data_IF_509222142871
#
_entry.id   IF_509222142871
#
_cell.length_a   1.000
_cell.length_b   1.000
_cell.length_c   1.000
_cell.angle_alpha   90.00
_cell.angle_beta   90.00
_cell.angle_gamma   90.00
#
_symmetry.space_group_name_H-M   'P 1'
#
loop_
_entity.id
_entity.type
_entity.pdbx_description
1 polymer ?
#
# COMPACT_ATOMS: atom_id res chain seq x y z
N UNK A 1 19.23 -29.02 58.78
CA UNK A 1 19.96 -27.13 58.40
C UNK A 1 20.49 -27.07 56.81
N UNK A 2 20.11 -26.09 55.96
CA UNK A 2 20.33 -26.20 54.67
C UNK A 2 21.17 -25.82 53.92
N UNK A 3 21.41 -26.00 52.50
CA UNK A 3 21.87 -25.26 51.55
C UNK A 3 21.39 -26.00 49.96
N UNK A 4 20.96 -24.87 49.09
CA UNK A 4 21.19 -23.87 49.09
C UNK A 4 19.90 -23.34 47.72
N UNK A 5 19.46 -22.13 47.57
CA UNK A 5 18.87 -21.63 46.55
C UNK A 5 19.38 -20.92 45.68
N UNK A 6 19.26 -21.59 44.59
CA UNK A 6 20.04 -21.67 43.22
C UNK A 6 19.48 -20.01 43.04
N UNK A 7 20.14 -19.22 43.18
CA UNK A 7 19.51 -17.55 42.74
C UNK A 7 20.37 -17.26 41.21
N UNK A 8 18.97 -17.60 40.49
CA UNK A 8 18.86 -16.81 39.20
C UNK A 8 19.36 -15.61 38.71
N UNK A 9 20.87 -15.15 38.86
CA UNK A 9 20.84 -14.13 38.42
C UNK A 9 20.93 -13.47 37.45
N UNK A 10 20.52 -12.65 36.69
CA UNK A 10 20.66 -12.21 35.04
C UNK A 10 21.98 -11.65 34.75
N UNK A 11 22.05 -11.50 33.53
CA UNK A 11 23.75 -11.27 32.99
C UNK A 11 23.77 -9.99 33.27
N UNK A 12 24.82 -9.30 34.03
CA UNK A 12 25.06 -7.92 34.14
C UNK A 12 25.69 -7.47 33.46
N UNK A 13 25.42 -6.99 31.52
CA UNK A 13 26.05 -6.81 30.58
C UNK A 13 26.37 -5.47 30.81
N UNK A 14 28.36 -5.69 30.47
CA UNK A 14 29.18 -4.58 31.27
C UNK A 14 29.18 -3.63 30.46
N UNK A 15 28.55 -3.05 29.33
CA UNK A 15 29.24 -2.11 28.12
C UNK A 15 27.94 -1.15 28.11
N UNK A 16 28.42 0.38 28.49
CA UNK A 16 27.50 1.43 28.97
C UNK A 16 26.93 1.88 27.54
N UNK A 17 27.77 1.17 26.28
CA UNK A 17 27.03 1.67 25.29
C UNK A 17 26.14 0.68 24.93
N UNK A 18 26.10 -0.57 24.99
CA UNK A 18 25.32 -1.65 24.90
C UNK A 18 24.19 -1.14 25.51
N UNK A 19 24.35 -0.86 26.60
CA UNK A 19 23.12 -0.14 27.46
C UNK A 19 22.44 0.72 26.92
N UNK A 20 22.90 1.74 26.63
CA UNK A 20 22.43 3.11 26.08
C UNK A 20 21.22 2.36 24.58
N UNK A 21 22.38 1.41 23.73
CA UNK A 21 21.72 0.71 22.40
C UNK A 21 20.45 0.53 22.85
N UNK A 22 20.35 -0.68 24.41
CA UNK A 22 19.00 -1.42 24.39
C UNK A 22 18.32 -0.43 24.63
N UNK A 23 18.53 0.26 25.70
CA UNK A 23 17.24 1.31 25.96
C UNK A 23 16.68 2.13 25.28
N UNK A 24 17.73 2.55 23.94
CA UNK A 24 17.33 3.14 22.48
C UNK A 24 16.35 2.27 21.83
N UNK A 25 16.96 1.09 21.97
CA UNK A 25 15.87 -0.16 20.46
C UNK A 25 14.26 -0.54 21.53
N UNK A 26 14.85 -0.55 23.30
CA UNK A 26 13.50 -0.54 24.10
C UNK A 26 12.19 0.58 23.36
N UNK A 27 12.97 2.14 23.57
CA UNK A 27 12.11 3.01 23.57
C UNK A 27 11.98 2.88 22.08
N UNK A 28 12.50 3.22 20.42
CA UNK A 28 12.11 2.71 20.01
C UNK A 28 10.97 1.50 19.46
N UNK A 29 11.16 0.46 19.87
CA UNK A 29 10.27 -0.63 19.81
C UNK A 29 8.97 -0.22 20.94
N UNK A 30 8.84 1.19 21.45
CA UNK A 30 7.90 1.16 22.39
C UNK A 30 6.99 1.88 21.88
N UNK A 31 7.62 2.87 20.63
CA UNK A 31 7.09 3.85 20.23
C UNK A 31 6.42 3.49 18.55
N UNK A 32 7.35 2.57 18.15
CA UNK A 32 6.96 1.98 17.55
C UNK A 32 7.15 0.36 16.92
N UNK A 33 6.18 -0.28 17.77
CA UNK A 33 6.47 -2.07 18.01
C UNK A 33 6.03 -2.60 16.61
N UNK A 34 5.80 -2.05 15.28
CA UNK A 34 5.93 -2.46 13.71
C UNK A 34 6.56 -1.96 13.19
N UNK A 35 7.23 -1.09 13.23
CA UNK A 35 8.55 -0.10 12.58
C UNK A 35 7.75 0.28 11.44
N UNK A 36 6.77 1.45 11.56
CA UNK A 36 6.10 1.76 10.78
C UNK A 36 6.22 3.45 10.81
N UNK A 37 6.06 4.19 12.07
CA UNK A 37 6.30 5.39 11.81
C UNK A 37 7.43 5.64 11.83
N UNK A 38 8.47 5.13 11.95
CA UNK A 38 9.40 5.87 11.76
C UNK A 38 9.95 6.05 10.37
N UNK A 39 10.26 4.89 9.47
CA UNK A 39 10.38 5.43 8.30
C UNK A 39 9.67 6.08 7.28
N UNK A 40 8.16 6.38 7.72
CA UNK A 40 7.28 7.04 7.33
C UNK A 40 7.64 8.50 7.51
N UNK A 41 7.96 9.22 8.61
CA UNK A 41 8.38 10.27 9.28
C UNK A 41 9.72 10.90 8.54
N UNK A 42 10.61 9.56 8.37
CA UNK A 42 12.02 9.97 7.71
C UNK A 42 11.78 10.40 6.34
N UNK A 43 11.03 9.32 5.48
CA UNK A 43 10.31 9.80 4.22
C UNK A 43 9.98 11.11 3.82
N UNK A 44 8.62 11.32 5.19
CA UNK A 44 7.69 12.84 4.96
C UNK A 44 9.24 13.97 5.17
N UNK A 45 10.04 13.89 5.96
CA UNK A 45 11.21 14.93 6.18
C UNK A 45 12.18 15.06 5.10
N UNK A 46 12.82 13.60 4.29
CA UNK A 46 13.53 13.49 3.27
C UNK A 46 12.82 14.37 1.99
N UNK A 47 11.39 13.96 2.10
CA UNK A 47 10.75 14.78 0.55
C UNK A 47 10.81 16.78 1.06
N UNK A 48 10.71 17.16 2.34
CA UNK A 48 10.81 18.62 2.56
C UNK A 48 11.93 19.09 2.37
N UNK A 49 12.91 18.46 2.75
CA UNK A 49 14.80 18.55 2.56
C UNK A 49 15.13 18.52 0.63
N UNK A 50 13.94 18.24 0.26
CA UNK A 50 14.43 17.24 -1.35
C UNK A 50 13.48 18.39 -1.93
N UNK A 51 13.43 19.85 -2.27
CA UNK A 51 12.10 20.39 -2.89
C UNK A 51 12.50 20.60 -4.26
N UNK A 52 13.30 19.97 -5.02
CA UNK A 52 13.76 20.09 -6.41
C UNK A 52 12.92 18.66 -7.18
N UNK A 53 13.49 17.76 -6.26
CA UNK A 53 12.77 16.16 -6.52
C UNK A 53 11.35 16.16 -6.10
N UNK A 54 11.16 16.53 -5.18
CA UNK A 54 9.40 16.98 -4.69
C UNK A 54 8.95 18.07 -5.81
N UNK A 55 9.25 18.46 -6.49
CA UNK A 55 8.41 19.43 -7.72
C UNK A 55 8.61 18.52 -8.75
N UNK A 56 10.00 17.51 -9.32
CA UNK A 56 9.70 16.68 -10.52
C UNK A 56 8.65 15.57 -10.14
N UNK A 57 8.28 15.23 -8.85
CA UNK A 57 7.15 14.11 -8.54
C UNK A 57 5.95 14.86 -8.72
N UNK A 58 5.88 15.96 -8.46
CA UNK A 58 4.58 16.51 -8.73
C UNK A 58 4.09 16.82 -10.24
N UNK A 59 5.15 17.31 -10.83
CA UNK A 59 5.39 17.47 -12.06
C UNK A 59 5.00 16.16 -13.05
N UNK A 60 5.36 15.38 -12.63
CA UNK A 60 4.98 13.65 -12.74
C UNK A 60 3.91 13.37 -12.45
N UNK A 61 3.31 13.33 -11.58
CA UNK A 61 1.80 13.20 -11.01
C UNK A 61 0.85 14.33 -11.73
N UNK A 62 0.72 15.16 -11.92
CA UNK A 62 0.69 16.36 -12.52
C UNK A 62 0.10 15.91 -14.50
N UNK A 63 1.21 15.18 -14.66
CA UNK A 63 1.17 14.88 -16.13
C UNK A 63 0.50 13.52 -16.32
N UNK A 64 0.10 12.44 -15.39
CA UNK A 64 -0.04 11.31 -15.15
C UNK A 64 -1.83 11.72 -14.91
N UNK A 65 -2.43 12.67 -14.24
CA UNK A 65 -3.49 13.24 -14.02
C UNK A 65 -4.13 13.99 -14.78
N UNK A 66 -3.40 14.53 -15.79
CA UNK A 66 -3.67 15.26 -17.19
C UNK A 66 -4.25 14.24 -18.39
N UNK A 67 -3.22 12.63 -18.21
CA UNK A 67 -3.54 12.17 -18.84
C UNK A 67 -4.90 10.80 -18.57
N UNK A 68 -4.97 10.59 -17.43
CA UNK A 68 -6.15 10.48 -16.58
C UNK A 68 -7.52 11.11 -17.12
N UNK A 69 -7.37 12.58 -16.84
CA UNK A 69 -8.45 13.62 -17.12
C UNK A 69 -8.96 13.27 -18.38
N UNK A 70 -8.01 13.23 -19.16
CA UNK A 70 -8.18 13.22 -21.02
C UNK A 70 -9.03 11.78 -20.85
N UNK A 71 -8.85 10.72 -20.62
CA UNK A 71 -9.17 9.54 -21.02
C UNK A 71 -10.21 9.02 -20.37
N UNK A 72 -10.76 9.88 -18.89
CA UNK A 72 -11.83 9.53 -18.11
C UNK A 72 -13.21 10.69 -19.18
N UNK A 73 -12.55 11.87 -19.54
CA UNK A 73 -13.65 12.29 -20.48
C UNK A 73 -14.15 11.87 -21.45
N UNK A 74 -12.90 11.08 -22.26
CA UNK A 74 -13.37 10.46 -24.27
C UNK A 74 -13.91 8.98 -23.52
N UNK A 75 -13.96 8.15 -22.52
CA UNK A 75 -14.76 7.24 -21.81
C UNK A 75 -16.21 7.61 -21.39
N UNK A 76 -16.21 8.51 -20.90
CA UNK A 76 -17.39 9.62 -20.73
C UNK A 76 -18.44 10.13 -21.23
N UNK A 77 -17.67 10.16 -22.43
CA UNK A 77 -18.27 10.92 -24.25
C UNK A 77 -18.83 9.53 -25.14
N UNK A 78 -17.90 8.09 -24.67
CA UNK A 78 -18.43 7.64 -25.51
C UNK A 78 -17.07 6.90 -26.88
N UNK A 79 -16.13 7.72 -26.46
CA UNK A 79 -14.91 7.92 -27.37
C UNK A 79 -14.29 6.59 -27.13
N UNK A 80 -13.13 6.10 -27.79
CA UNK A 80 -12.26 5.49 -27.55
C UNK A 80 -11.02 5.80 -26.73
N UNK A 81 -10.39 5.55 -26.11
CA UNK A 81 -9.13 6.51 -25.70
C UNK A 81 -8.43 5.27 -25.16
N UNK A 82 -6.92 5.24 -25.78
CA UNK A 82 -6.23 4.07 -24.69
C UNK A 82 -6.28 4.28 -23.12
N UNK A 83 -5.88 3.29 -22.61
CA UNK A 83 -5.56 3.29 -21.24
C UNK A 83 -4.08 3.91 -20.65
N UNK A 84 -3.59 4.86 -20.37
CA UNK A 84 -2.86 6.19 -19.91
C UNK A 84 -2.25 5.32 -18.62
N UNK A 85 -2.31 4.52 -18.20
CA UNK A 85 -1.84 3.75 -17.27
C UNK A 85 -2.36 2.27 -16.90
N UNK A 86 -1.13 1.25 -18.11
CA UNK A 86 -1.59 -0.41 -17.82
C UNK A 86 -1.19 -1.00 -16.37
N UNK A 87 -2.19 -2.15 -16.64
CA UNK A 87 -1.67 -2.57 -14.71
C UNK A 87 -0.15 -3.26 -15.05
N UNK A 88 -0.23 -3.87 -14.24
CA UNK A 88 1.64 -4.82 -14.64
C UNK A 88 1.10 -5.83 -14.92
N UNK A 89 1.81 -6.70 -15.26
CA UNK A 89 1.64 -8.09 -16.29
C UNK A 89 1.27 -9.27 -15.20
N UNK A 90 1.26 -8.89 -13.87
CA UNK A 90 1.32 -9.66 -12.75
C UNK A 90 0.00 -9.52 -12.05
N UNK A 91 -0.98 -8.34 -12.44
CA UNK A 91 -1.64 -7.48 -11.74
C UNK A 91 -3.66 -8.11 -12.24
N UNK A 92 -3.62 -9.40 -12.00
CA UNK A 92 -4.74 -10.49 -12.06
C UNK A 92 -5.92 -9.39 -12.11
N UNK A 93 -6.20 -8.22 -11.17
CA UNK A 93 -7.21 -7.95 -10.63
C UNK A 93 -7.98 -7.03 -11.58
N UNK A 94 -7.49 -6.82 -12.54
CA UNK A 94 -8.14 -6.11 -14.31
C UNK A 94 -8.14 -7.00 -15.22
N UNK A 95 -8.37 -7.91 -14.92
CA UNK A 95 -7.86 -9.32 -16.07
C UNK A 95 -9.62 -9.70 -16.73
N UNK A 96 -10.53 -9.29 -16.08
CA UNK A 96 -12.15 -8.98 -16.46
C UNK A 96 -12.35 -8.08 -17.45
N UNK A 97 -12.83 -8.19 -19.06
CA UNK A 97 -13.57 -7.23 -20.21
C UNK A 97 -14.07 -6.20 -19.15
N UNK A 98 -14.84 -6.41 -18.26
CA UNK A 98 -15.79 -5.34 -17.81
C UNK A 98 -14.78 -4.12 -17.49
N UNK A 99 -13.69 -4.16 -16.96
CA UNK A 99 -12.48 -3.47 -16.79
C UNK A 99 -12.36 -2.36 -18.08
N UNK A 100 -12.61 -2.61 -19.00
CA UNK A 100 -11.83 -1.86 -20.29
C UNK A 100 -13.40 -1.92 -20.86
N UNK A 101 -14.34 -2.13 -20.95
CA UNK A 101 -15.46 -2.18 -21.87
C UNK A 101 -16.21 -1.21 -21.58
N UNK A 102 -16.37 -1.11 -20.44
CA UNK A 102 -17.37 -0.37 -19.37
C UNK A 102 -16.68 1.22 -18.58
N UNK A 103 -17.30 1.97 -19.76
CA UNK A 103 -16.41 3.36 -19.15
C UNK A 103 -16.36 3.92 -18.03
N UNK A 104 -17.56 3.33 -16.43
CA UNK A 104 -17.55 3.58 -15.24
C UNK A 104 -15.91 2.46 -14.34
N UNK A 105 -15.95 1.52 -15.05
CA UNK A 105 -15.19 0.45 -14.50
C UNK A 105 -14.11 0.56 -14.87
N UNK A 106 -14.13 1.08 -16.09
CA UNK A 106 -12.27 1.63 -16.67
C UNK A 106 -11.82 2.90 -15.93
N UNK A 107 -12.43 3.65 -15.72
CA UNK A 107 -12.70 4.61 -14.86
C UNK A 107 -12.17 4.53 -13.77
N UNK A 108 -12.84 3.83 -12.98
CA UNK A 108 -12.13 3.27 -11.44
C UNK A 108 -10.81 2.43 -11.60
N UNK A 109 -10.80 1.73 -12.63
CA UNK A 109 -9.26 1.17 -12.60
C UNK A 109 -8.33 2.01 -12.78
N UNK A 110 -8.62 2.95 -13.79
CA UNK A 110 -7.35 4.18 -14.63
C UNK A 110 -7.01 5.33 -12.88
N UNK A 111 -7.78 5.13 -12.14
CA UNK A 111 -7.75 6.26 -10.97
C UNK A 111 -7.17 5.64 -9.88
N UNK A 112 -7.10 4.12 -9.78
CA UNK A 112 -6.92 3.43 -8.54
C UNK A 112 -5.00 2.94 -9.42
N UNK A 113 -5.03 2.47 -10.55
CA UNK A 113 -3.89 2.82 -11.24
C UNK A 113 -2.82 3.87 -11.15
N UNK A 114 -3.45 4.91 -11.34
CA UNK A 114 -2.86 6.29 -11.32
C UNK A 114 -2.33 6.46 -9.87
N UNK A 115 -3.12 6.11 -8.55
CA UNK A 115 -2.70 6.65 -7.64
C UNK A 115 -2.00 5.47 -6.74
N UNK A 116 -2.22 4.16 -7.32
CA UNK A 116 -1.03 3.15 -7.02
C UNK A 116 0.33 3.12 -7.54
N UNK A 117 0.44 3.57 -9.13
CA UNK A 117 1.68 3.60 -9.64
C UNK A 117 2.63 4.92 -8.94
N UNK A 118 1.75 5.69 -9.09
CA UNK A 118 2.20 7.55 -7.98
C UNK A 118 3.03 7.43 -6.87
N UNK A 119 2.07 6.38 -6.07
CA UNK A 119 2.86 5.72 -4.97
C UNK A 119 4.23 5.40 -4.28
N UNK A 120 3.80 4.81 -5.28
CA UNK A 120 4.95 3.33 -5.55
C UNK A 120 6.43 3.60 -6.36
N UNK A 121 5.84 4.87 -7.47
CA UNK A 121 7.36 5.79 -7.70
C UNK A 121 7.79 6.24 -6.52
N UNK A 122 6.72 7.18 -5.62
CA UNK A 122 7.43 7.80 -4.78
C UNK A 122 8.25 7.27 -3.61
N UNK A 123 7.64 6.32 -3.46
CA UNK A 123 8.46 5.66 -2.35
C UNK A 123 9.55 4.56 -3.08
N UNK A 124 9.72 4.75 -4.33
CA UNK A 124 11.08 4.05 -4.96
C UNK A 124 12.10 5.44 -5.16
N UNK A 125 11.82 6.77 -5.03
CA UNK A 125 12.66 7.53 -5.25
C UNK A 125 12.98 8.49 -4.09
N UNK A 126 12.10 8.02 -2.92
CA UNK A 126 12.49 8.67 -1.59
C UNK A 126 13.89 9.32 -1.55
N UNK A 127 13.87 10.15 -1.64
CA UNK A 127 15.28 10.81 -1.26
C UNK A 127 16.25 10.53 0.18
N UNK A 128 17.28 10.07 0.44
CA UNK A 128 18.18 9.66 1.57
C UNK A 128 17.77 8.88 2.37
N UNK A 129 16.60 7.80 2.36
CA UNK A 129 16.30 6.75 2.95
C UNK A 129 16.90 5.35 2.59
N UNK A 130 17.38 4.64 3.54
CA UNK A 130 18.22 3.84 3.42
C UNK A 130 17.43 2.33 2.63
N UNK A 131 18.51 1.55 1.98
CA UNK A 131 17.93 0.57 1.45
C UNK A 131 16.83 -0.72 1.94
N UNK A 132 17.32 -0.33 3.32
CA UNK A 132 16.30 -1.29 4.40
C UNK A 132 15.02 -0.87 4.71
N UNK A 133 15.18 0.84 4.92
CA UNK A 133 13.95 1.50 5.35
C UNK A 133 13.09 1.25 4.13
N UNK A 134 13.65 1.77 2.57
CA UNK A 134 12.85 1.96 1.35
C UNK A 134 12.11 0.50 1.38
N UNK A 135 12.60 -0.36 1.41
CA UNK A 135 11.79 -1.96 1.67
C UNK A 135 10.87 -2.19 2.40
N UNK A 136 11.15 -1.64 3.77
CA UNK A 136 9.97 -1.83 4.89
C UNK A 136 8.70 -0.97 4.51
N UNK A 137 9.11 0.31 4.03
CA UNK A 137 7.92 0.87 3.56
C UNK A 137 6.92 0.38 2.63
N UNK A 138 7.88 0.00 1.28
CA UNK A 138 7.55 0.24 0.20
C UNK A 138 6.35 -1.70 0.59
N UNK A 139 6.75 -2.44 1.27
CA UNK A 139 6.21 -3.47 1.88
C UNK A 139 4.88 -3.28 2.68
N UNK A 140 5.01 -2.12 3.61
CA UNK A 140 4.02 -1.97 4.15
C UNK A 140 2.73 -0.99 3.41
N UNK A 141 3.18 -0.17 2.35
CA UNK A 141 2.48 0.86 1.32
C UNK A 141 1.84 -0.29 0.32
N UNK A 142 2.75 -1.51 0.06
CA UNK A 142 1.95 -2.33 -1.10
C UNK A 142 0.66 -3.08 -0.79
N UNK A 143 1.13 -4.04 0.59
CA UNK A 143 -0.07 -4.16 1.54
C UNK A 143 -1.30 -3.56 1.87
N UNK A 144 -0.41 -2.15 2.12
CA UNK A 144 -2.06 -0.99 1.94
C UNK A 144 -2.95 -0.71 0.78
N UNK A 145 -1.90 -0.15 -0.46
CA UNK A 145 -2.58 -0.33 -1.67
C UNK A 145 -3.54 -1.41 -1.89
N UNK A 146 -2.77 -2.41 -2.15
CA UNK A 146 -3.52 -4.06 -2.13
C UNK A 146 -5.34 -3.83 -1.08
N UNK A 147 -4.63 -3.62 0.27
CA UNK A 147 -6.20 -3.47 0.74
C UNK A 147 -7.35 -2.93 0.23
N UNK A 148 -6.70 -1.72 -0.77
CA UNK A 148 -7.86 -0.12 -1.01
C UNK A 148 -8.03 -0.51 -2.22
N UNK A 149 -7.63 -1.55 -2.87
CA UNK A 149 -8.01 -2.50 -4.24
C UNK A 149 -9.75 -2.25 -4.42
N UNK A 150 -10.25 -2.06 -5.54
CA UNK A 150 -11.62 -1.51 -5.75
C UNK A 150 -12.12 -3.02 -5.74
N UNK A 151 -11.54 -3.89 -5.91
CA UNK A 151 -12.51 -5.60 -6.25
C UNK A 151 -11.79 -6.05 -4.87
N UNK A 152 -11.82 -5.39 -3.47
CA UNK A 152 -12.00 -5.89 -2.43
C UNK A 152 -13.27 -5.53 -2.09
N UNK A 153 -14.53 -4.74 -2.55
CA UNK A 153 -15.24 -4.02 -2.02
C UNK A 153 -16.35 -4.45 -3.14
N UNK A 154 -17.25 -5.07 -2.25
CA UNK A 154 -18.46 -5.45 -3.06
C UNK A 154 -18.55 -3.96 -4.18
N UNK A 155 -19.50 -2.78 -3.65
CA UNK A 155 -19.87 -1.81 -4.79
C UNK A 155 -18.83 -1.20 -5.54
N UNK A 156 -17.80 -1.40 -5.54
CA UNK A 156 -16.53 -1.22 -6.57
C UNK A 156 -15.88 -2.41 -7.11
N UNK A 157 -16.48 -3.57 -6.92
CA UNK A 157 -16.62 -4.55 -7.90
C UNK A 157 -17.41 -5.18 -8.91
N UNK A 158 -17.30 -4.98 -9.80
CA UNK A 158 -18.51 -5.13 -11.33
C UNK A 158 -18.70 -6.74 -11.19
N UNK A 159 -17.66 -7.40 -10.87
CA UNK A 159 -17.48 -9.10 -11.16
C UNK A 159 -18.39 -9.26 -9.31
N UNK A 160 -17.86 -8.92 -8.64
CA UNK A 160 -18.84 -9.09 -7.38
C UNK A 160 -20.05 -9.05 -7.51
N UNK A 161 -20.42 -7.99 -7.98
CA UNK A 161 -22.06 -6.87 -8.25
C UNK A 161 -23.00 -7.90 -9.26
N UNK A 162 -22.13 -8.42 -10.38
CA UNK A 162 -22.81 -9.28 -11.26
C UNK A 162 -23.20 -10.81 -10.63
N UNK A 163 -21.67 -11.52 -9.91
CA UNK A 163 -22.18 -12.42 -9.18
C UNK A 163 -23.32 -12.92 -8.30
N UNK A 164 -23.74 -11.73 -6.73
CA UNK A 164 -24.44 -11.53 -6.21
C UNK A 164 -25.85 -11.14 -6.88
N UNK A 165 -25.73 -10.45 -8.45
CA UNK A 165 -27.04 -10.42 -8.41
C UNK A 165 -27.96 -11.84 -9.60
N UNK A 166 -26.87 -12.98 -9.89
CA UNK A 166 -27.02 -13.99 -10.84
C UNK A 166 -27.51 -15.32 -9.82
N UNK A 167 -26.83 -14.78 -8.62
CA UNK A 167 -27.13 -15.65 -7.68
C UNK A 167 -28.05 -15.50 -6.05
N UNK A 168 -28.92 -14.26 -6.40
CA UNK A 168 -29.83 -13.64 -5.77
C UNK A 168 -29.17 -12.97 -4.34
N UNK A 169 -27.97 -13.13 -4.10
CA UNK A 169 -27.04 -12.60 -2.84
C UNK A 169 -26.71 -14.44 -2.73
N UNK A 170 -26.74 -15.16 -2.48
CA UNK A 170 -26.48 -16.47 -2.23
C UNK A 170 -24.55 -16.70 -2.38
N UNK A 171 -23.91 -16.16 -3.05
CA UNK A 171 -22.29 -15.99 -3.33
C UNK A 171 -22.01 -15.27 -2.13
N UNK A 172 -22.49 -14.03 -1.80
CA UNK A 172 -22.31 -13.45 -0.71
C UNK A 172 -22.07 -14.10 0.73
N UNK A 173 -23.52 -14.71 1.08
CA UNK A 173 -23.56 -15.61 2.44
C UNK A 173 -22.49 -16.76 2.29
N UNK A 174 -21.73 -17.66 1.37
CA UNK A 174 -20.62 -18.34 1.18
C UNK A 174 -19.72 -17.92 1.18
N UNK A 175 -19.77 -16.15 0.99
CA UNK A 175 -18.41 -15.82 1.43
C UNK A 175 -18.16 -15.11 2.75
N UNK A 176 -19.38 -15.14 3.51
CA UNK A 176 -19.34 -15.07 4.57
C UNK A 176 -18.89 -16.16 5.88
N UNK A 177 -19.49 -17.09 4.94
CA UNK A 177 -19.03 -18.16 5.82
C UNK A 177 -17.68 -18.36 5.58
N UNK A 178 -17.22 -18.52 5.16
CA UNK A 178 -15.51 -18.79 4.80
C UNK A 178 -15.00 -17.69 5.45
N UNK A 179 -15.14 -16.37 5.25
CA UNK A 179 -14.41 -15.70 6.33
C UNK A 179 -14.53 -15.81 8.17
N UNK A 180 -15.29 -16.40 8.13
CA UNK A 180 -16.06 -16.85 9.63
C UNK A 180 -15.21 -18.44 10.01
N UNK A 181 -15.06 -19.19 9.28
CA UNK A 181 -13.86 -20.65 9.01
C UNK A 181 -12.92 -20.61 8.89
N UNK A 182 -12.12 -19.14 8.39
CA UNK A 182 -10.97 -18.43 8.38
C UNK A 182 -10.37 -17.81 9.39
#
# INVERSE_FOLDING_TARGET
MPRQKENHNPPVVRNPAATLRALHDVAESGIDPLGMTAPLAHAHLAWLTHPLELAELGAKFSGDLMAFTWHAWNRALGLPSADPIRPHADDTRFADPVWQDSATWDIVKEWYLLLTHNVQDALYDTPALSGKERRRAAFWWRKWLNAMAPTNFLLTNPIAMAKAAETNGESLVRGMHNFLED
#
